data_IF_972241666474
#
_entry.id   IF_972241666474
#
_cell.length_a   1.000
_cell.length_b   1.000
_cell.length_c   1.000
_cell.angle_alpha   90.00
_cell.angle_beta   90.00
_cell.angle_gamma   90.00
#
_symmetry.space_group_name_H-M   'P 1'
#
loop_
_entity.id
_entity.type
_entity.pdbx_description
1 polymer ?
#
# COMPACT_ATOMS: atom_id res chain seq x y z
N UNK A 1 5.16 18.76 22.06
CA UNK A 1 5.53 19.41 20.72
C UNK A 1 4.13 19.63 20.35
N UNK A 2 3.12 20.64 20.48
CA UNK A 2 1.87 20.43 20.02
C UNK A 2 1.78 20.52 18.31
N UNK A 3 2.78 21.46 18.04
CA UNK A 3 2.92 21.80 16.59
C UNK A 3 3.52 20.95 15.64
N UNK A 4 4.01 19.82 15.92
CA UNK A 4 4.25 19.25 15.25
C UNK A 4 3.34 17.80 14.52
N UNK A 5 3.56 18.17 13.26
CA UNK A 5 2.57 17.85 11.88
C UNK A 5 3.38 16.36 11.54
N UNK A 6 4.79 16.40 11.08
CA UNK A 6 5.37 15.43 10.37
C UNK A 6 6.47 15.01 11.59
N UNK A 7 6.72 13.64 11.57
CA UNK A 7 8.14 13.04 12.15
C UNK A 7 8.04 12.07 11.24
N UNK A 8 9.58 11.98 10.87
CA UNK A 8 10.25 11.08 10.08
C UNK A 8 11.22 10.30 10.92
N UNK A 9 11.12 9.05 11.32
CA UNK A 9 12.08 7.89 11.70
C UNK A 9 12.96 7.31 10.29
N UNK A 10 13.12 7.81 9.61
CA UNK A 10 13.99 7.09 8.79
C UNK A 10 15.16 7.01 9.06
N UNK A 11 15.53 5.92 9.09
CA UNK A 11 17.45 5.70 9.07
C UNK A 11 17.48 5.91 10.52
N UNK A 12 16.96 5.89 11.51
CA UNK A 12 17.02 5.75 13.24
C UNK A 12 17.24 4.54 13.02
N UNK A 13 18.43 4.23 13.84
CA UNK A 13 18.30 3.10 14.60
C UNK A 13 17.98 2.37 15.71
N UNK A 14 16.57 3.00 15.90
CA UNK A 14 15.93 2.99 17.75
C UNK A 14 14.80 1.85 17.35
N UNK A 15 14.60 1.07 18.37
CA UNK A 15 13.77 -0.06 18.53
C UNK A 15 12.26 1.19 19.06
N UNK A 16 11.54 0.78 18.38
CA UNK A 16 10.64 1.39 18.92
C UNK A 16 9.63 0.36 20.07
N UNK A 17 9.67 0.98 21.13
CA UNK A 17 8.41 -0.04 22.30
C UNK A 17 6.83 0.79 22.30
N UNK A 18 6.37 0.06 22.65
CA UNK A 18 5.11 0.45 23.11
C UNK A 18 4.96 1.70 23.97
N UNK A 19 5.49 1.63 25.10
CA UNK A 19 5.43 2.73 25.44
C UNK A 19 5.97 4.32 25.25
N UNK A 20 6.90 4.03 24.25
CA UNK A 20 7.67 4.85 23.26
C UNK A 20 6.63 5.78 22.19
N UNK A 21 6.09 5.13 21.86
CA UNK A 21 5.19 5.22 20.75
C UNK A 21 3.76 6.02 21.67
N UNK A 22 2.91 5.30 22.70
CA UNK A 22 2.11 6.30 23.27
C UNK A 22 2.54 7.70 24.05
N UNK A 23 3.77 7.52 24.27
CA UNK A 23 4.44 9.37 25.00
C UNK A 23 4.21 9.91 23.96
N UNK A 24 4.92 9.54 22.66
CA UNK A 24 5.14 10.28 21.20
C UNK A 24 3.56 10.58 20.80
N UNK A 25 2.81 9.77 20.93
CA UNK A 25 1.44 10.36 20.46
C UNK A 25 0.85 11.34 21.57
N UNK A 26 1.02 11.33 22.50
CA UNK A 26 0.39 12.04 23.51
C UNK A 26 1.20 13.42 23.66
N UNK A 27 2.21 13.43 23.51
CA UNK A 27 3.50 14.53 23.31
C UNK A 27 3.15 15.23 21.90
N UNK A 28 3.02 14.92 20.68
CA UNK A 28 2.40 15.13 19.89
C UNK A 28 1.07 14.41 19.19
N UNK A 29 -0.02 15.41 20.04
CA UNK A 29 -1.29 15.23 19.75
C UNK A 29 -2.18 15.62 18.07
N UNK A 30 -1.38 16.03 17.42
CA UNK A 30 -1.13 16.74 15.96
C UNK A 30 -0.58 16.17 15.21
N UNK A 31 0.30 14.89 15.01
CA UNK A 31 1.02 14.33 14.25
C UNK A 31 0.03 13.94 13.84
N UNK A 32 0.12 14.40 11.98
CA UNK A 32 -0.82 14.39 11.12
C UNK A 32 0.29 12.82 10.41
N UNK A 33 1.46 12.74 10.26
CA UNK A 33 2.01 11.62 9.47
C UNK A 33 3.28 11.56 10.34
N UNK A 34 3.69 10.23 10.80
CA UNK A 34 4.20 9.66 11.08
C UNK A 34 5.13 8.51 10.03
N UNK A 35 6.65 8.97 9.42
CA UNK A 35 7.13 7.99 8.36
C UNK A 35 8.05 7.25 9.31
N UNK A 36 7.66 6.10 8.88
CA UNK A 36 8.43 4.55 9.89
C UNK A 36 9.54 4.23 8.74
N UNK A 37 9.43 4.36 7.74
CA UNK A 37 10.34 3.83 6.54
C UNK A 37 11.85 3.13 7.39
N UNK A 38 11.89 2.01 6.99
CA UNK A 38 13.01 1.27 7.39
C UNK A 38 14.20 1.18 6.37
N UNK A 39 14.97 1.22 6.54
CA UNK A 39 16.56 0.89 5.56
C UNK A 39 16.87 0.31 6.54
N UNK A 40 17.43 -1.03 5.73
CA UNK A 40 18.40 -1.97 6.60
C UNK A 40 18.16 -2.91 8.08
N UNK A 41 16.06 -2.62 8.09
CA UNK A 41 15.70 -3.71 9.17
C UNK A 41 15.62 -2.48 10.20
N UNK A 42 15.70 -0.82 10.22
CA UNK A 42 15.86 0.04 11.44
C UNK A 42 14.52 0.85 10.72
N UNK A 43 13.88 1.53 11.19
CA UNK A 43 13.30 1.63 12.94
C UNK A 43 12.80 0.12 13.21
N UNK A 44 12.88 -0.85 14.00
CA UNK A 44 12.49 -2.06 14.43
C UNK A 44 11.36 -2.14 15.62
N UNK A 45 10.12 -2.59 15.38
CA UNK A 45 9.40 -2.93 16.71
C UNK A 45 9.50 -3.73 17.23
N UNK A 46 9.23 -3.43 18.59
CA UNK A 46 9.05 -4.46 19.45
C UNK A 46 7.92 -5.09 19.69
N UNK A 47 7.82 -6.33 20.33
CA UNK A 47 6.59 -7.20 20.69
C UNK A 47 5.37 -6.37 20.93
N UNK A 48 4.44 -6.27 20.33
CA UNK A 48 2.80 -5.16 20.31
C UNK A 48 3.29 -3.88 20.41
N UNK A 49 4.34 -3.24 20.13
CA UNK A 49 4.43 -2.42 19.82
C UNK A 49 3.91 -1.65 18.50
N UNK A 50 3.52 -2.36 17.58
CA UNK A 50 2.92 -1.76 16.95
C UNK A 50 1.21 -1.62 16.89
N UNK A 51 0.83 -1.89 18.39
CA UNK A 51 -0.39 -1.83 18.76
C UNK A 51 -0.69 -0.15 19.30
N UNK A 52 0.27 0.28 19.44
CA UNK A 52 0.35 1.61 19.68
C UNK A 52 0.01 2.52 18.46
N UNK A 53 0.12 2.34 16.78
CA UNK A 53 0.07 2.88 15.99
C UNK A 53 -1.50 3.06 15.87
N UNK A 54 -2.37 3.13 16.46
CA UNK A 54 -4.11 3.11 16.69
C UNK A 54 -4.07 4.99 16.72
N UNK A 55 -3.09 5.65 17.62
CA UNK A 55 -3.43 6.84 17.70
C UNK A 55 -3.00 7.74 16.51
N UNK A 56 -2.24 7.35 15.39
CA UNK A 56 -2.19 8.12 14.76
C UNK A 56 -2.70 8.21 13.58
N UNK A 57 -3.35 9.26 12.83
CA UNK A 57 -4.37 9.46 11.76
C UNK A 57 -3.36 9.66 10.88
N UNK A 58 -2.30 9.55 10.06
CA UNK A 58 -1.77 9.28 8.84
C UNK A 58 -0.44 8.34 9.47
N UNK A 59 -0.29 7.51 8.33
CA UNK A 59 0.81 6.18 9.22
C UNK A 59 1.16 6.03 7.45
N UNK A 60 2.60 6.19 7.30
CA UNK A 60 3.59 5.83 6.26
C UNK A 60 4.42 5.23 7.26
N UNK A 61 4.42 3.74 6.36
CA UNK A 61 5.25 3.00 6.51
C UNK A 61 6.12 2.12 5.83
N UNK A 62 7.05 2.04 5.35
CA UNK A 62 8.42 1.66 4.24
C UNK A 62 9.19 0.89 4.97
N UNK A 63 9.71 -0.40 4.26
CA UNK A 63 10.64 -0.97 5.02
C UNK A 63 10.27 -1.86 5.40
N UNK A 64 8.58 -2.70 5.55
CA UNK A 64 8.67 -2.98 6.84
C UNK A 64 9.40 -4.58 6.57
N UNK A 65 10.39 -4.58 7.88
CA UNK A 65 10.81 -6.26 7.71
C UNK A 65 9.89 -7.14 7.98
N UNK A 66 10.94 -8.47 7.59
CA UNK A 66 9.83 -9.84 7.19
C UNK A 66 9.37 -10.01 8.95
N UNK A 67 9.23 -9.21 10.15
CA UNK A 67 8.89 -9.55 11.55
C UNK A 67 7.48 -8.08 11.72
N UNK A 68 7.41 -7.32 10.59
CA UNK A 68 6.03 -6.40 11.15
C UNK A 68 4.95 -7.33 11.65
N UNK A 69 4.96 -7.33 12.47
CA UNK A 69 3.53 -7.58 13.42
C UNK A 69 2.45 -7.07 12.71
N UNK A 70 1.69 -7.58 12.77
CA UNK A 70 -0.21 -7.19 11.87
C UNK A 70 -0.51 -5.66 12.74
N UNK A 71 -0.46 -4.39 11.88
CA UNK A 71 -1.08 -3.37 12.62
C UNK A 71 -2.72 -3.73 12.83
N UNK A 72 -3.05 -3.32 13.90
CA UNK A 72 -3.97 -2.66 14.63
C UNK A 72 -5.18 -2.42 14.01
N UNK A 73 -5.39 -2.78 12.86
CA UNK A 73 -6.23 -1.95 11.86
C UNK A 73 -7.55 -1.56 11.90
N UNK A 74 -7.96 -2.60 13.38
CA UNK A 74 -9.29 -2.48 13.65
C UNK A 74 -9.83 -1.42 14.36
N UNK A 75 -8.67 -0.82 15.19
CA UNK A 75 -8.49 0.11 16.18
C UNK A 75 -7.85 1.76 15.26
N UNK A 76 -7.32 1.52 13.84
CA UNK A 76 -6.76 2.48 12.82
C UNK A 76 -8.18 3.70 11.79
N UNK A 77 -9.26 3.83 12.79
CA UNK A 77 -10.54 4.11 11.97
C UNK A 77 -10.19 5.40 11.20
N UNK A 78 -9.24 6.52 11.90
CA UNK A 78 -9.02 7.57 11.71
C UNK A 78 -8.30 7.98 10.33
N UNK A 79 -7.40 6.72 10.35
CA UNK A 79 -6.55 6.20 8.66
C UNK A 79 -7.03 6.83 7.73
N UNK A 80 -6.24 8.05 7.34
CA UNK A 80 -6.53 8.57 6.08
C UNK A 80 -5.86 8.35 4.73
N UNK A 81 -4.07 7.99 4.98
CA UNK A 81 -2.93 7.64 4.31
C UNK A 81 -2.57 6.43 5.23
N UNK A 82 -2.41 5.20 3.89
CA UNK A 82 -1.52 4.20 4.33
C UNK A 82 -0.46 4.07 3.41
N UNK A 83 0.27 4.22 3.67
CA UNK A 83 1.95 3.91 3.26
C UNK A 83 2.21 2.65 3.12
N UNK A 84 2.20 1.24 2.42
CA UNK A 84 3.07 0.39 2.66
C UNK A 84 3.77 -0.38 1.53
N UNK A 85 5.14 -0.19 2.23
CA UNK A 85 6.49 -0.72 1.26
C UNK A 85 7.04 -2.56 1.64
N UNK A 86 6.52 -3.10 1.30
CA UNK A 86 7.40 -4.58 1.87
C UNK A 86 8.09 -5.51 0.94
N UNK A 87 9.22 -5.58 1.53
CA UNK A 87 10.04 -6.33 0.55
C UNK A 87 10.20 -7.36 0.47
N UNK A 88 9.13 -8.42 1.24
CA UNK A 88 8.63 -9.74 0.73
C UNK A 88 7.08 -10.15 0.81
N UNK A 89 6.29 -10.73 0.82
CA UNK A 89 5.02 -11.44 0.51
C UNK A 89 4.42 -10.68 2.32
N UNK A 90 4.57 -9.87 3.56
CA UNK A 90 4.27 -9.70 3.88
C UNK A 90 2.78 -8.14 3.53
N UNK A 91 2.56 -8.03 2.42
CA UNK A 91 1.63 -7.32 2.10
C UNK A 91 0.49 -8.04 1.64
N UNK A 92 0.99 -9.28 1.09
CA UNK A 92 0.01 -10.23 1.28
C UNK A 92 -0.96 -10.58 2.39
N UNK A 93 -0.25 -11.05 3.28
CA UNK A 93 -0.37 -11.38 4.54
C UNK A 93 -1.45 -9.97 5.08
N UNK A 94 -0.84 -8.95 4.94
CA UNK A 94 -1.69 -7.53 5.93
C UNK A 94 -2.72 -7.52 4.82
N UNK A 95 -2.84 -7.42 3.73
CA UNK A 95 -4.70 -7.51 2.75
C UNK A 95 -5.53 -8.70 3.09
N UNK A 96 -4.83 -10.08 3.31
CA UNK A 96 -5.76 -11.24 3.59
C UNK A 96 -5.98 -11.38 4.97
N UNK A 97 -5.23 -10.53 5.98
CA UNK A 97 -5.80 -10.21 7.13
C UNK A 97 -6.96 -9.22 6.96
N UNK A 98 -6.95 -8.43 6.72
CA UNK A 98 -8.08 -7.00 6.13
C UNK A 98 -9.20 -7.77 5.77
N UNK A 99 -8.99 -8.68 4.46
CA UNK A 99 -9.79 -9.40 4.23
C UNK A 99 -10.67 -10.47 5.49
N UNK A 100 -10.04 -11.35 5.73
CA UNK A 100 -10.77 -11.87 6.56
C UNK A 100 -11.15 -11.46 8.35
N UNK A 101 -10.53 -10.46 8.41
CA UNK A 101 -11.35 -9.57 9.63
C UNK A 101 -12.10 -8.78 9.26
N UNK A 102 -12.67 -8.53 8.18
CA UNK A 102 -13.86 -7.93 7.04
C UNK A 102 -13.53 -6.01 8.06
N UNK A 103 -12.40 -6.28 7.78
CA UNK A 103 -11.53 -4.64 8.86
C UNK A 103 -11.61 -3.54 7.24
N UNK A 104 -12.60 -2.38 7.61
CA UNK A 104 -12.98 -1.43 6.62
C UNK A 104 -12.03 -0.03 7.35
N UNK A 105 -11.15 0.39 6.83
CA UNK A 105 -10.65 1.52 6.81
C UNK A 105 -11.77 2.98 6.28
N UNK A 106 -13.25 3.52 6.63
CA UNK A 106 -13.62 4.24 6.22
C UNK A 106 -13.01 5.70 5.66
N UNK A 107 -12.32 5.89 6.23
CA UNK A 107 -11.66 7.82 6.49
C UNK A 107 -10.29 7.46 5.00
N UNK A 108 -10.04 6.14 5.04
CA UNK A 108 -9.02 6.12 3.76
C UNK A 108 -9.37 6.19 2.57
N UNK A 109 -8.20 7.39 2.84
CA UNK A 109 -8.19 8.15 1.13
C UNK A 109 -7.16 7.89 0.09
N UNK A 110 -5.77 7.65 0.78
CA UNK A 110 -4.60 7.89 -0.33
C UNK A 110 -3.73 6.35 0.46
N UNK A 111 -3.40 5.68 -0.57
CA UNK A 111 -3.12 4.42 -0.26
C UNK A 111 -1.66 4.38 -1.40
N UNK A 112 -0.43 3.95 -0.91
CA UNK A 112 0.41 3.37 -2.00
C UNK A 112 0.93 2.22 -1.38
N UNK A 113 0.96 1.32 -2.26
CA UNK A 113 1.13 -0.68 -1.97
C UNK A 113 2.30 -0.90 -2.64
N UNK A 114 3.34 -1.60 -2.05
CA UNK A 114 4.46 -1.67 -3.09
C UNK A 114 5.18 -3.45 -2.25
N UNK A 115 5.53 -3.93 -3.09
CA UNK A 115 6.13 -5.25 -2.72
C UNK A 115 7.24 -5.47 -3.51
N UNK A 116 8.38 -5.91 -3.50
CA UNK A 116 9.54 -6.50 -4.03
C UNK A 116 9.61 -8.38 -4.51
N UNK A 117 8.92 -8.61 -3.66
CA UNK A 117 8.84 -10.11 -4.19
C UNK A 117 7.00 -10.64 -3.74
N UNK A 118 6.26 -10.28 -4.79
CA UNK A 118 4.82 -11.18 -4.36
C UNK A 118 4.49 -12.29 -4.64
N UNK A 119 3.53 -12.95 -3.59
CA UNK A 119 2.90 -13.87 -4.25
C UNK A 119 1.70 -14.06 -5.08
N UNK A 120 1.70 -15.17 -5.90
CA UNK A 120 0.44 -15.11 -6.83
C UNK A 120 -0.94 -15.06 -6.18
N UNK A 121 -1.22 -14.99 -4.67
CA UNK A 121 -2.47 -14.30 -4.20
C UNK A 121 -2.80 -13.08 -3.88
N UNK A 122 -0.99 -12.30 -4.26
CA UNK A 122 -1.37 -10.75 -4.01
C UNK A 122 -1.87 -9.88 -4.90
N UNK A 123 -2.17 -10.07 -6.10
CA UNK A 123 -3.11 -9.75 -7.10
C UNK A 123 -4.66 -9.78 -6.89
N UNK A 124 -4.99 -10.75 -6.44
CA UNK A 124 -6.21 -11.18 -6.34
C UNK A 124 -7.05 -10.26 -4.78
N UNK A 125 -5.82 -10.45 -3.68
CA UNK A 125 -5.96 -9.34 -2.04
C UNK A 125 -6.38 -8.28 -2.90
N UNK A 126 -5.53 -7.54 -4.16
CA UNK A 126 -5.12 -6.25 -4.35
C UNK A 126 -6.82 -5.22 -4.75
N UNK A 127 -6.82 -6.85 -5.82
CA UNK A 127 -8.69 -6.68 -6.47
C UNK A 127 -9.62 -6.71 -5.72
N UNK A 128 -9.44 -7.69 -4.24
CA UNK A 128 -10.03 -7.12 -3.20
C UNK A 128 -10.25 -6.47 -2.76
N UNK A 129 -9.42 -5.76 -2.02
CA UNK A 129 -9.23 -4.19 -1.32
C UNK A 129 -9.60 -3.07 -2.19
N UNK A 130 -9.32 -3.15 -3.24
CA UNK A 130 -9.91 -1.91 -4.34
C UNK A 130 -11.27 -1.90 -4.66
N UNK A 131 -11.60 -3.07 -4.43
CA UNK A 131 -13.21 -3.08 -4.68
C UNK A 131 -13.97 -2.59 -3.17
N UNK A 132 -13.33 -2.66 -2.25
CA UNK A 132 -14.06 -2.83 -0.81
C UNK A 132 -14.10 -1.04 0.14
N UNK A 133 -12.42 -0.87 -0.62
CA UNK A 133 -12.37 0.64 -0.33
C UNK A 133 -12.65 1.73 -1.07
N UNK A 134 -14.05 2.17 -1.45
CA UNK A 134 -14.45 2.91 -1.77
C UNK A 134 -14.15 4.22 -2.25
N UNK A 135 -13.89 4.92 -0.74
CA UNK A 135 -13.46 5.81 -0.12
C UNK A 135 -11.76 6.45 -0.82
N UNK A 136 -11.46 5.74 -1.80
CA UNK A 136 -9.61 6.08 -1.97
C UNK A 136 -10.00 7.26 -3.31
N UNK A 137 -9.04 8.31 -3.13
CA UNK A 137 -8.57 9.21 -3.98
C UNK A 137 -7.77 9.56 -4.40
N UNK A 138 -6.51 8.79 -4.28
CA UNK A 138 -5.18 8.26 -4.02
C UNK A 138 -4.87 7.10 -4.51
N UNK A 139 -4.79 6.30 -5.48
CA UNK A 139 -3.84 4.95 -5.57
C UNK A 139 -2.64 4.94 -6.41
N UNK A 140 -1.70 4.76 -5.53
CA UNK A 140 -0.36 4.24 -5.93
C UNK A 140 0.01 2.54 -5.46
N UNK A 141 0.20 1.76 -6.78
CA UNK A 141 0.48 0.57 -6.70
C UNK A 141 2.22 0.51 -7.19
N UNK A 142 3.07 -0.13 -6.57
CA UNK A 142 4.30 -0.45 -7.03
C UNK A 142 4.63 -1.80 -6.91
N UNK A 143 5.25 -2.41 -8.02
CA UNK A 143 5.71 -4.12 -8.43
C UNK A 143 4.89 -4.66 -8.05
N UNK A 144 3.52 -4.82 -8.84
CA UNK A 144 2.59 -5.80 -9.04
C UNK A 144 2.69 -6.47 -9.91
N UNK A 145 3.10 -7.95 -9.85
CA UNK A 145 2.88 -8.66 -11.16
C UNK A 145 1.51 -9.71 -10.69
N UNK A 146 0.85 -9.59 -12.20
CA UNK A 146 -0.29 -10.14 -12.44
C UNK A 146 0.23 -11.07 -13.56
N UNK A 147 -0.52 -12.69 -13.44
CA UNK A 147 -0.36 -13.56 -14.04
C UNK A 147 -1.13 -13.85 -15.27
N UNK A 148 -2.17 -13.15 -15.50
CA UNK A 148 -3.43 -13.33 -16.75
C UNK A 148 -4.04 -11.95 -17.23
N UNK A 149 -4.20 -12.04 -18.43
CA UNK A 149 -5.25 -11.15 -18.79
C UNK A 149 -6.65 -10.94 -18.28
N UNK A 150 -7.36 -11.74 -17.79
CA UNK A 150 -8.03 -12.23 -16.86
C UNK A 150 -8.08 -11.14 -15.58
N UNK A 151 -7.32 -11.37 -14.30
CA UNK A 151 -6.98 -11.11 -13.52
C UNK A 151 -6.66 -9.02 -13.75
N UNK A 152 -5.91 -9.49 -14.59
CA UNK A 152 -5.41 -7.43 -15.10
C UNK A 152 -6.48 -6.64 -15.77
N UNK A 153 -7.80 -7.65 -15.96
CA UNK A 153 -9.04 -7.08 -16.50
C UNK A 153 -9.99 -6.97 -14.93
N UNK A 154 -9.95 -7.49 -14.35
CA UNK A 154 -10.70 -7.06 -13.12
C UNK A 154 -9.82 -6.38 -12.47
N UNK A 155 -9.06 -6.06 -12.61
CA UNK A 155 -7.71 -4.93 -11.50
C UNK A 155 -8.02 -4.18 -12.03
N UNK A 156 -8.48 -3.87 -13.35
CA UNK A 156 -8.52 -2.13 -13.58
C UNK A 156 -9.89 -1.95 -13.85
N UNK A 157 -10.64 -2.81 -14.21
CA UNK A 157 -12.31 -2.87 -13.57
C UNK A 157 -12.74 -2.52 -12.28
N UNK A 158 -11.56 -2.90 -11.29
CA UNK A 158 -11.71 -2.35 -9.72
C UNK A 158 -11.27 -1.08 -9.19
N UNK A 159 -10.11 -0.83 -10.39
CA UNK A 159 -9.49 0.73 -9.78
C UNK A 159 -10.76 1.94 -10.83
N UNK A 160 -11.62 1.56 -12.28
CA UNK A 160 -12.52 2.16 -12.91
C UNK A 160 -13.69 1.90 -11.51
N UNK A 161 -13.89 1.40 -10.94
CA UNK A 161 -15.30 0.99 -9.98
C UNK A 161 -14.89 2.28 -8.98
N UNK A 162 -14.07 2.62 -8.42
CA UNK A 162 -13.97 3.63 -7.26
C UNK A 162 -14.41 5.28 -7.39
N UNK A 163 -15.72 5.29 -7.03
CA UNK A 163 -15.98 6.29 -7.49
C UNK A 163 -15.05 7.88 -6.79
N UNK A 164 -13.97 7.45 -6.47
CA UNK A 164 -13.81 8.98 -5.72
C UNK A 164 -12.33 9.67 -6.14
N UNK A 165 -12.15 8.08 -7.41
CA UNK A 165 -10.29 8.38 -7.05
C UNK A 165 -10.21 9.47 -8.41
N UNK A 166 -8.82 10.08 -8.08
CA UNK A 166 -8.80 11.09 -8.71
C UNK A 166 -7.38 11.14 -9.35
N UNK A 167 -6.47 10.35 -8.78
CA UNK A 167 -4.76 10.06 -9.44
C UNK A 167 -4.52 8.45 -8.86
N UNK A 168 -3.95 8.26 -9.83
CA UNK A 168 -3.55 6.93 -9.99
C UNK A 168 -2.06 6.77 -10.77
N UNK A 169 -1.34 6.28 -9.91
CA UNK A 169 0.38 5.66 -10.50
C UNK A 169 0.12 4.04 -10.25
N UNK A 170 0.89 3.53 -11.39
CA UNK A 170 1.19 2.44 -11.79
C UNK A 170 2.09 2.40 -12.01
N UNK A 171 3.06 1.89 -10.93
CA UNK A 171 5.31 1.89 -11.31
C UNK A 171 5.32 1.01 -11.30
N UNK A 172 6.14 -0.49 -12.08
CA UNK A 172 6.79 -1.14 -12.53
C UNK A 172 5.81 -1.97 -12.49
N UNK A 173 4.43 -2.50 -12.61
CA UNK A 173 3.50 -3.00 -12.68
C UNK A 173 3.62 -4.07 -13.94
N UNK A 174 3.31 -5.22 -13.79
CA UNK A 174 3.84 -6.26 -15.08
C UNK A 174 3.01 -7.17 -14.68
N UNK A 175 2.35 -7.58 -16.15
CA UNK A 175 1.99 -9.04 -16.55
C UNK A 175 2.72 -10.44 -17.41
N UNK A 176 2.67 -11.14 -16.89
CA UNK A 176 3.55 -12.66 -17.39
C UNK A 176 2.47 -12.76 -18.55
N UNK A 177 1.69 -12.69 -19.20
CA UNK A 177 1.01 -12.51 -20.48
C UNK A 177 0.97 -11.29 -21.65
N UNK A 178 1.33 -11.68 -22.43
CA UNK A 178 0.98 -10.56 -23.51
C UNK A 178 -0.22 -9.77 -23.13
N UNK A 179 -0.26 -8.84 -22.93
CA UNK A 179 -1.72 -8.01 -23.01
C UNK A 179 -2.59 -7.97 -24.13
N UNK A 180 -3.19 -7.80 -23.72
CA UNK A 180 -4.44 -7.85 -24.98
C UNK A 180 -5.00 -6.54 -24.96
N UNK A 181 -4.52 -6.08 -26.07
CA UNK A 181 -4.70 -4.25 -26.32
C UNK A 181 -5.62 -3.37 -26.03
N UNK A 182 -6.89 -4.74 -26.12
CA UNK A 182 -8.31 -3.83 -26.27
C UNK A 182 -8.81 -3.77 -24.25
N UNK A 183 -8.18 -4.29 -23.49
CA UNK A 183 -7.99 -4.08 -22.36
C UNK A 183 -7.37 -2.69 -21.51
N UNK A 184 -6.34 -2.61 -22.29
CA UNK A 184 -5.67 -1.33 -22.05
C UNK A 184 -6.26 0.62 -23.10
N UNK A 185 -6.89 -0.05 -24.25
CA UNK A 185 -7.79 0.86 -24.48
C UNK A 185 -9.37 1.08 -23.83
N UNK A 186 -9.49 0.36 -23.45
CA UNK A 186 -10.78 0.38 -22.57
C UNK A 186 -10.33 1.42 -21.30
N UNK A 187 -9.41 0.56 -20.86
CA UNK A 187 -9.16 1.41 -19.34
C UNK A 187 -8.88 2.83 -19.42
N UNK A 188 -8.07 3.30 -20.77
CA UNK A 188 -7.45 4.10 -21.01
C UNK A 188 -8.74 5.33 -21.20
N UNK A 189 -9.79 4.98 -21.96
CA UNK A 189 -10.80 5.66 -22.42
C UNK A 189 -11.79 6.23 -21.02
N UNK A 190 -11.88 4.62 -20.43
CA UNK A 190 -12.71 5.38 -18.76
C UNK A 190 -11.90 5.63 -18.24
N UNK A 191 -10.51 6.13 -17.82
CA UNK A 191 -9.58 6.85 -16.91
C UNK A 191 -9.67 8.22 -17.73
N UNK A 192 -9.83 8.56 -18.72
CA UNK A 192 -9.60 9.46 -19.30
C UNK A 192 -10.93 10.55 -19.17
N UNK A 193 -12.25 9.70 -19.57
CA UNK A 193 -13.37 10.21 -19.47
C UNK A 193 -14.05 10.30 -18.04
N UNK A 194 -13.58 9.77 -16.89
CA UNK A 194 -13.36 10.44 -15.60
C UNK A 194 -12.74 11.22 -15.08
N UNK A 195 -11.84 11.94 -16.19
CA UNK A 195 -11.05 12.99 -15.73
C UNK A 195 -9.48 12.41 -14.97
N UNK A 196 -9.50 11.47 -14.31
CA UNK A 196 -8.65 10.99 -13.51
C UNK A 196 -6.68 11.45 -14.23
N UNK A 197 -6.23 11.25 -13.11
CA UNK A 197 -5.07 11.67 -13.35
C UNK A 197 -3.76 10.53 -13.20
N UNK A 198 -3.20 10.20 -14.25
CA UNK A 198 -2.99 8.58 -14.11
C UNK A 198 -1.50 8.86 -14.56
N UNK A 199 -0.20 7.46 -13.98
CA UNK A 199 1.01 8.01 -14.57
C UNK A 199 1.10 6.52 -14.14
N UNK A 200 1.75 5.26 -15.68
CA UNK A 200 2.23 4.46 -16.06
C UNK A 200 1.09 3.59 -16.18
N UNK A 201 1.38 2.35 -16.44
CA UNK A 201 0.39 1.37 -16.88
C UNK A 201 1.13 -0.08 -16.22
N UNK A 202 -0.16 -0.94 -16.25
CA UNK A 202 0.95 -2.47 -16.51
C UNK A 202 1.25 -2.89 -18.37
N UNK A 203 2.40 -3.40 -17.99
CA UNK A 203 3.35 -3.92 -18.92
C UNK A 203 3.79 -5.05 -19.26
N UNK A 204 3.00 -5.52 -20.38
CA UNK A 204 4.13 -6.91 -20.26
C UNK A 204 5.46 -7.61 -20.17
N UNK A 205 5.31 -8.45 -19.19
CA UNK A 205 6.98 -8.78 -18.96
C UNK A 205 7.63 -8.90 -19.76
N UNK A 206 8.54 -8.54 -20.45
CA UNK A 206 9.46 -8.99 -21.40
C UNK A 206 10.34 -9.85 -20.58
N UNK A 207 10.40 -10.77 -21.57
CA UNK A 207 11.82 -12.09 -21.05
C UNK A 207 12.73 -11.47 -21.80
N UNK A 208 13.89 -10.71 -20.40
CA UNK A 208 15.05 -10.44 -20.94
C UNK A 208 16.35 -11.37 -20.00
N UNK A 209 16.51 -12.27 -20.98
CA UNK A 209 17.89 -13.13 -20.99
C UNK A 209 18.57 -12.86 -19.92
N UNK A 210 18.99 -11.55 -20.09
CA UNK A 210 20.38 -10.82 -19.89
C UNK A 210 20.10 -10.57 -18.20
N UNK A 211 18.90 -10.25 -18.13
CA UNK A 211 19.17 -9.51 -16.57
C UNK A 211 19.14 -11.01 -15.36
N UNK A 212 19.55 -11.62 -15.32
CA UNK A 212 20.42 -12.73 -14.61
C UNK A 212 21.56 -12.79 -14.09
N UNK A 213 22.16 -11.27 -14.35
CA UNK A 213 23.67 -10.90 -13.94
C UNK A 213 23.64 -10.01 -13.02
N UNK A 214 22.92 -9.67 -12.13
CA UNK A 214 23.43 -8.97 -11.17
C UNK A 214 23.51 -9.51 -9.81
#
# INVERSE_FOLDING_TARGET
MPALRDLSLRHCSVVLTMTGLIQLASATPNLYRLDLSQAYNKPSFETDAVLALQYFRQLKVSGCSYRLEMPPFRYMQHLETLVLNCPYDTLARILYSLCENHCILFKLKHISLGVKYSTAKYPELLIWFLLKYRSLRFVHIWNALFATNDQLKRFYAALISLPKLNELNLENCELCDRIDSSIEVQFLESITLRGIRWNGLVRSMRYDPDNNCQ
#
